data_IF_356290238987
#
_entry.id   IF_356290238987
#
_cell.length_a   1.000
_cell.length_b   1.000
_cell.length_c   1.000
_cell.angle_alpha   90.00
_cell.angle_beta   90.00
_cell.angle_gamma   90.00
#
_symmetry.space_group_name_H-M   'P 1'
#
loop_
_entity.id
_entity.type
_entity.pdbx_description
1 polymer ?
#
# COMPACT_ATOMS: atom_id res chain seq x y z
N UNK A 1 -13.09 6.44 1.42
CA UNK A 1 -11.85 6.64 2.32
C UNK A 1 -11.26 5.68 2.74
N UNK A 2 -11.44 4.03 2.69
CA UNK A 2 -10.95 3.12 3.14
C UNK A 2 -9.56 2.46 2.21
N UNK A 3 -10.19 2.45 0.55
CA UNK A 3 -9.34 2.65 -0.03
C UNK A 3 -8.07 3.70 0.00
N UNK A 4 -8.44 5.08 0.18
CA UNK A 4 -7.53 6.29 0.10
C UNK A 4 -6.18 5.75 1.17
N UNK A 5 -7.22 5.35 2.52
CA UNK A 5 -5.98 4.72 3.75
C UNK A 5 -4.68 3.86 2.65
N UNK A 6 -5.39 2.89 2.12
CA UNK A 6 -4.61 2.12 2.04
C UNK A 6 -3.48 2.50 0.67
N UNK A 7 -3.69 3.35 -0.12
CA UNK A 7 -3.43 4.15 -1.51
C UNK A 7 -2.79 4.69 -0.58
N UNK A 8 -2.89 5.58 0.46
CA UNK A 8 -1.67 6.67 0.99
C UNK A 8 -0.42 6.07 1.39
N UNK A 9 -0.47 4.61 1.38
CA UNK A 9 0.97 4.17 1.95
C UNK A 9 1.45 3.56 1.33
N UNK A 10 0.87 3.38 0.02
CA UNK A 10 1.72 3.01 -1.03
C UNK A 10 2.50 3.69 -1.76
N UNK A 11 1.58 5.41 -1.92
CA UNK A 11 2.46 6.20 -2.53
C UNK A 11 3.33 6.74 -1.63
N UNK A 12 2.86 6.43 0.01
CA UNK A 12 4.41 7.10 0.10
C UNK A 12 5.52 6.44 -0.01
N UNK A 13 5.38 4.76 0.37
CA UNK A 13 6.60 4.20 -0.30
C UNK A 13 7.22 4.42 -1.66
N UNK A 14 6.19 4.59 -3.02
CA UNK A 14 6.42 4.85 -4.19
C UNK A 14 7.14 6.11 -4.47
N UNK A 15 6.47 7.27 -3.53
CA UNK A 15 7.22 8.79 -3.87
C UNK A 15 8.68 8.92 -3.12
N UNK A 16 8.72 8.24 -1.95
CA UNK A 16 10.46 8.54 -1.05
C UNK A 16 11.19 7.65 -1.52
N UNK A 17 10.92 6.05 -2.58
CA UNK A 17 11.89 4.98 -2.42
C UNK A 17 13.40 5.35 -3.19
N UNK A 18 12.71 6.24 -4.63
CA UNK A 18 13.92 7.07 -5.49
C UNK A 18 14.80 7.31 -5.04
N UNK A 19 14.45 8.32 -3.99
CA UNK A 19 15.47 9.26 -3.15
C UNK A 19 16.10 8.71 -2.14
N UNK A 20 15.54 7.37 -1.20
CA UNK A 20 16.15 7.17 -0.41
C UNK A 20 18.21 7.10 -0.12
N UNK A 21 18.25 6.38 -1.14
CA UNK A 21 20.36 6.47 -1.01
C UNK A 21 20.65 7.76 -1.51
N UNK A 22 19.76 8.70 -2.25
CA UNK A 22 20.48 10.04 -2.60
C UNK A 22 20.20 10.74 -1.48
N UNK A 23 19.22 10.96 -0.80
CA UNK A 23 19.37 12.08 0.73
C UNK A 23 19.76 11.10 1.83
N UNK A 24 20.42 10.47 1.90
CA UNK A 24 21.29 9.94 2.71
C UNK A 24 23.23 9.37 1.95
N UNK A 25 23.61 10.57 1.64
CA UNK A 25 25.02 10.47 1.45
C UNK A 25 26.17 10.07 1.90
N UNK A 26 25.94 10.28 3.60
CA UNK A 26 27.13 10.33 4.77
C UNK A 26 26.34 8.81 5.26
N UNK A 27 25.50 7.92 4.90
CA UNK A 27 25.50 6.69 5.51
C UNK A 27 25.94 5.59 4.21
N UNK A 28 25.90 6.21 3.08
CA UNK A 28 26.49 5.28 2.09
C UNK A 28 28.08 5.54 2.64
N UNK A 29 28.46 6.89 2.15
CA UNK A 29 30.11 6.52 2.69
C UNK A 29 30.91 6.42 3.82
N UNK A 30 30.79 6.79 4.74
CA UNK A 30 31.47 7.21 5.94
C UNK A 30 31.04 6.06 6.91
N UNK A 31 29.78 5.22 6.99
CA UNK A 31 29.92 3.80 7.60
C UNK A 31 29.08 2.38 6.93
N UNK A 32 29.90 1.94 7.35
CA UNK A 32 29.70 0.69 6.90
C UNK A 32 27.79 -0.16 7.46
N UNK A 33 26.86 0.60 6.46
CA UNK A 33 25.97 0.58 6.80
C UNK A 33 25.29 -0.26 6.12
N UNK A 34 24.50 -1.40 6.04
CA UNK A 34 23.85 -2.29 5.68
C UNK A 34 22.58 -1.33 4.71
N UNK A 35 22.78 -1.17 3.35
CA UNK A 35 21.82 0.00 2.50
C UNK A 35 20.60 -1.04 2.34
N UNK A 36 20.63 -2.33 2.76
CA UNK A 36 19.47 -3.18 2.57
C UNK A 36 18.18 -2.77 3.50
N UNK A 37 18.52 -2.13 4.38
CA UNK A 37 17.55 -1.69 5.70
C UNK A 37 17.34 -0.11 5.37
N UNK A 38 17.85 0.46 4.52
CA UNK A 38 16.55 1.90 3.91
C UNK A 38 15.45 1.51 3.39
N UNK A 39 15.22 0.75 2.80
CA UNK A 39 13.82 0.47 1.66
C UNK A 39 13.11 -0.24 2.96
N UNK A 40 13.16 -0.13 4.19
CA UNK A 40 12.22 -0.52 5.36
C UNK A 40 11.03 0.93 6.21
N UNK A 41 12.42 2.20 6.12
CA UNK A 41 12.17 3.04 6.17
C UNK A 41 10.70 3.88 5.79
N UNK A 42 10.35 3.86 4.43
CA UNK A 42 9.12 4.55 4.15
C UNK A 42 7.81 3.34 4.68
N UNK A 43 7.74 2.61 4.29
CA UNK A 43 7.13 1.21 5.00
C UNK A 43 6.71 1.58 6.34
N UNK A 44 7.58 1.67 7.27
CA UNK A 44 7.08 1.96 8.73
C UNK A 44 6.74 3.13 8.80
N UNK A 45 7.16 4.40 8.21
CA UNK A 45 6.87 5.81 8.54
C UNK A 45 5.13 5.62 8.13
N UNK A 46 4.88 5.24 6.75
CA UNK A 46 3.76 4.59 6.63
C UNK A 46 2.51 4.21 7.19
N UNK A 47 3.04 3.12 7.68
CA UNK A 47 2.23 2.03 8.79
C UNK A 47 2.01 3.17 9.80
N UNK A 48 2.53 4.01 10.53
CA UNK A 48 2.40 4.82 11.94
C UNK A 48 1.22 5.89 11.33
N UNK A 49 1.06 6.24 10.00
CA UNK A 49 0.02 7.48 9.36
C UNK A 49 -1.06 6.39 8.98
N UNK A 50 -0.60 5.14 8.38
CA UNK A 50 -1.97 4.03 8.16
C UNK A 50 -2.79 4.01 9.38
N UNK A 51 -2.09 3.55 10.63
CA UNK A 51 -2.83 3.41 11.83
C UNK A 51 -3.87 4.64 12.35
N UNK A 52 -2.99 5.78 12.15
CA UNK A 52 -3.93 7.00 12.87
C UNK A 52 -5.01 7.39 11.95
N UNK A 53 -4.75 7.16 10.74
CA UNK A 53 -6.05 7.13 9.34
C UNK A 53 -7.06 5.98 9.70
N UNK A 54 -6.83 5.13 9.85
CA UNK A 54 -7.25 3.99 10.37
C UNK A 54 -8.60 3.97 11.58
N UNK A 55 -7.39 4.73 12.92
CA UNK A 55 -8.14 5.16 14.17
C UNK A 55 -9.37 5.73 13.88
N UNK A 56 -8.93 7.00 12.97
CA UNK A 56 -10.22 7.66 12.74
C UNK A 56 -11.33 7.33 11.54
N UNK A 57 -11.10 6.48 10.65
CA UNK A 57 -11.85 6.12 9.69
C UNK A 57 -12.97 5.08 10.70
N UNK A 58 -11.89 4.25 12.03
CA UNK A 58 -12.42 3.50 13.11
C UNK A 58 -13.50 4.19 13.95
N UNK A 59 -13.30 5.62 14.50
CA UNK A 59 -14.18 6.24 15.21
C UNK A 59 -15.47 7.06 14.69
N UNK A 60 -15.38 7.21 13.41
CA UNK A 60 -15.86 8.11 12.83
C UNK A 60 -17.03 6.41 11.88
N UNK A 61 -16.89 5.26 12.45
CA UNK A 61 -17.94 4.17 11.50
C UNK A 61 -18.65 3.90 12.62
N UNK A 62 -17.68 3.82 13.83
CA UNK A 62 -18.54 3.34 15.14
C UNK A 62 -19.37 4.24 15.83
N UNK A 63 -19.09 5.50 15.32
CA UNK A 63 -19.84 7.19 15.66
C UNK A 63 -21.45 6.90 15.05
N UNK A 64 -20.76 6.62 13.64
CA UNK A 64 -22.56 6.06 12.47
C UNK A 64 -23.51 5.22 12.26
N UNK A 65 -22.50 4.09 12.60
CA UNK A 65 -23.24 2.79 13.13
C UNK A 65 -23.67 2.34 14.80
N UNK A 66 -22.95 2.73 15.13
CA UNK A 66 -23.23 2.50 17.17
C UNK A 66 -22.75 1.68 17.50
N UNK A 67 -21.55 0.97 16.84
CA UNK A 67 -20.31 -0.23 16.69
C UNK A 67 -19.81 -0.57 16.03
N UNK A 68 -18.54 -1.41 16.17
CA UNK A 68 -17.84 -2.20 15.49
C UNK A 68 -17.97 -3.41 15.02
N UNK A 69 -18.09 -3.53 13.73
CA UNK A 69 -17.92 -5.08 13.27
C UNK A 69 -16.86 -6.14 13.68
N UNK A 70 -17.13 -7.47 14.45
CA UNK A 70 -15.67 -8.24 14.54
C UNK A 70 -15.06 -8.64 13.87
N UNK A 71 -15.32 -8.32 12.47
CA UNK A 71 -14.39 -8.47 11.31
C UNK A 71 -13.24 -7.89 10.89
N UNK A 72 -13.26 -6.44 12.20
CA UNK A 72 -12.52 -5.60 11.89
C UNK A 72 -10.70 -6.38 12.52
N UNK A 73 -11.29 -7.33 13.77
CA UNK A 73 -9.55 -8.12 13.95
C UNK A 73 -9.03 -8.46 12.33
N UNK A 74 -9.88 -8.76 11.48
CA UNK A 74 -9.13 -9.54 10.20
C UNK A 74 -8.03 -8.44 9.19
N UNK A 75 -8.13 -6.74 10.16
CA UNK A 75 -7.61 -6.12 9.13
C UNK A 75 -6.27 -6.15 9.39
N UNK A 76 -5.69 -6.26 9.96
CA UNK A 76 -3.76 -6.77 9.93
C UNK A 76 -3.93 -8.18 9.43
N UNK A 77 -4.45 -8.86 9.20
CA UNK A 77 -3.94 -10.00 8.37
C UNK A 77 -4.19 -9.39 6.73
N UNK A 78 -5.48 -8.65 6.81
CA UNK A 78 -5.67 -8.21 5.22
C UNK A 78 -4.23 -7.28 4.96
N UNK A 79 -3.94 -6.58 5.28
CA UNK A 79 -2.84 -5.34 5.06
C UNK A 79 -1.43 -6.16 5.38
N UNK A 80 -1.28 -7.37 5.47
CA UNK A 80 0.09 -7.98 5.88
C UNK A 80 0.74 -8.18 4.54
N UNK A 81 -0.18 -8.48 3.68
CA UNK A 81 0.56 -9.12 2.76
C UNK A 81 0.74 -8.06 1.50
N UNK A 82 0.70 -6.78 1.97
CA UNK A 82 1.08 -5.46 0.78
C UNK A 82 2.19 -5.58 1.58
N UNK A 83 2.96 -6.14 3.05
CA UNK A 83 3.98 -5.65 3.30
C UNK A 83 5.25 -5.87 2.23
N UNK A 84 5.70 -7.26 1.67
CA UNK A 84 6.40 -7.80 0.65
C UNK A 84 6.37 -6.51 -0.65
N UNK A 85 4.92 -6.70 -1.06
CA UNK A 85 5.06 -6.03 -2.20
C UNK A 85 5.52 -4.18 -1.89
N UNK A 86 5.50 -3.64 -0.50
CA UNK A 86 6.02 -2.66 -0.52
C UNK A 86 7.44 -2.33 -0.35
N UNK A 87 8.05 -3.69 0.15
CA UNK A 87 9.62 -3.65 0.22
C UNK A 87 10.15 -4.00 -1.10
N UNK A 88 9.25 -4.88 -2.01
CA UNK A 88 10.04 -5.00 -3.23
C UNK A 88 9.84 -3.82 -3.74
N UNK A 89 8.89 -2.86 -4.12
CA UNK A 89 9.11 -1.80 -5.14
C UNK A 89 10.34 -0.62 -3.93
N UNK A 90 10.11 -1.00 -2.64
CA UNK A 90 11.22 -0.13 -1.73
C UNK A 90 12.58 -0.19 -2.55
N UNK A 91 12.86 -1.49 -2.71
CA UNK A 91 14.33 -2.10 -3.12
C UNK A 91 14.61 -1.46 -4.90
N UNK A 92 13.73 -1.55 -5.44
CA UNK A 92 13.16 -1.65 -6.78
C UNK A 92 13.48 0.12 -6.84
N UNK A 93 12.81 0.79 -6.66
CA UNK A 93 12.91 2.24 -6.93
C UNK A 93 14.18 2.83 -6.11
N UNK A 94 14.46 2.47 -4.93
CA UNK A 94 15.97 2.51 -4.27
C UNK A 94 16.75 2.58 -5.30
N UNK A 95 17.52 1.28 -5.64
CA UNK A 95 18.38 0.84 -6.58
C UNK A 95 17.91 2.13 -8.03
N UNK A 96 16.93 1.67 -8.75
CA UNK A 96 16.70 2.34 -9.71
C UNK A 96 16.78 4.24 -9.79
N UNK A 97 16.98 4.70 -9.11
CA UNK A 97 16.82 5.99 -8.58
C UNK A 97 18.02 6.70 -8.21
N UNK A 98 19.10 5.80 -8.22
CA UNK A 98 20.88 5.50 -7.66
C UNK A 98 21.11 5.97 -9.51
N UNK A 99 20.60 5.09 -10.25
CA UNK A 99 20.81 5.07 -11.82
C UNK A 99 20.07 6.36 -12.65
N UNK A 100 19.24 6.66 -12.63
CA UNK A 100 18.17 7.29 -12.77
C UNK A 100 17.52 8.73 -12.14
N UNK A 101 17.98 9.55 -11.92
CA UNK A 101 18.25 10.30 -10.74
C UNK A 101 16.56 11.58 -10.95
N UNK A 102 16.10 11.42 -11.99
CA UNK A 102 15.05 12.35 -12.33
C UNK A 102 13.78 10.93 -12.14
N UNK A 103 14.06 10.05 -12.07
CA UNK A 103 12.52 9.49 -11.52
C UNK A 103 12.02 9.69 -10.24
N UNK A 104 12.46 10.12 -9.30
CA UNK A 104 12.18 10.84 -7.79
C UNK A 104 11.23 12.07 -8.53
N UNK A 105 11.28 12.78 -8.96
CA UNK A 105 10.56 14.03 -9.74
C UNK A 105 9.36 13.27 -10.35
N UNK A 106 9.35 12.32 -11.26
CA UNK A 106 8.20 11.79 -11.75
C UNK A 106 6.97 10.87 -11.11
N UNK A 107 7.68 9.96 -9.62
CA UNK A 107 6.94 9.17 -9.22
C UNK A 107 5.44 10.28 -8.27
N UNK A 108 5.83 10.88 -8.43
CA UNK A 108 4.41 11.88 -7.82
C UNK A 108 3.04 11.62 -8.82
N UNK A 109 3.33 11.92 -10.19
CA UNK A 109 2.58 12.21 -10.94
C UNK A 109 1.97 10.71 -11.24
N UNK A 110 3.16 9.85 -11.52
CA UNK A 110 2.60 8.35 -11.54
C UNK A 110 1.97 8.07 -10.36
N UNK A 111 2.17 8.02 -9.22
CA UNK A 111 0.96 7.65 -8.09
C UNK A 111 0.08 8.67 -8.35
N UNK A 112 0.03 9.41 -8.84
CA UNK A 112 -1.39 10.14 -8.52
C UNK A 112 -2.30 9.79 -9.98
N UNK A 113 -1.59 9.27 -11.15
CA UNK A 113 -2.02 8.35 -12.30
C UNK A 113 -2.44 7.34 -11.72
N UNK A 114 -1.91 6.42 -10.82
CA UNK A 114 -2.09 5.14 -9.99
C UNK A 114 -3.20 4.85 -9.26
N UNK A 115 -3.80 6.56 -8.67
CA UNK A 115 -4.79 6.34 -7.53
C UNK A 115 -5.97 6.37 -8.64
N UNK A 116 -5.87 7.32 -9.79
CA UNK A 116 -7.19 6.97 -10.54
C UNK A 116 -7.44 5.73 -11.28
N UNK A 117 -6.34 5.05 -11.56
CA UNK A 117 -6.50 3.33 -11.77
C UNK A 117 -6.86 2.50 -10.71
N UNK A 118 -6.73 3.14 -9.60
CA UNK A 118 -7.14 2.11 -9.03
C UNK A 118 -8.35 2.30 -7.90
N UNK A 119 -9.47 1.18 -7.38
CA UNK A 119 -10.66 1.37 -7.22
C UNK A 119 -10.76 1.74 -5.87
N UNK A 120 -9.91 3.16 -5.55
CA UNK A 120 -10.04 3.87 -4.25
C UNK A 120 -11.73 4.63 -3.75
N UNK A 121 -11.42 5.15 -4.61
CA UNK A 121 -12.64 5.99 -5.30
C UNK A 121 -14.03 5.53 -5.26
N UNK A 122 -14.00 4.15 -5.91
CA UNK A 122 -15.40 3.39 -5.88
C UNK A 122 -14.92 1.63 -6.13
N UNK A 123 -16.01 1.40 -5.76
CA UNK A 123 -15.94 -0.06 -5.30
C UNK A 123 -16.05 -1.03 -6.95
N UNK A 124 -14.94 -2.16 -6.94
CA UNK A 124 -14.95 -2.56 -8.37
C UNK A 124 -16.39 -3.53 -9.06
N UNK A 125 -17.10 -3.74 -8.21
CA UNK A 125 -18.88 -4.18 -8.06
C UNK A 125 -19.47 -2.89 -8.86
N UNK A 126 -19.27 -1.80 -8.68
CA UNK A 126 -20.10 -0.80 -9.89
C UNK A 126 -19.19 -0.78 -11.12
N UNK A 127 -18.53 -1.16 -11.65
CA UNK A 127 -17.93 -1.20 -13.12
C UNK A 127 -18.70 -1.98 -14.08
N UNK A 128 -18.84 -1.99 -14.94
CA UNK A 128 -19.26 -3.02 -16.00
C UNK A 128 -18.03 -3.64 -16.26
N UNK A 129 -18.54 -5.31 -16.49
CA UNK A 129 -18.03 -6.48 -16.08
C UNK A 129 -16.81 -6.38 -17.04
N UNK A 130 -16.52 -5.45 -18.53
CA UNK A 130 -15.49 -5.65 -19.38
C UNK A 130 -14.10 -4.62 -18.69
N UNK A 131 -14.60 -4.35 -17.84
CA UNK A 131 -13.09 -3.36 -17.03
C UNK A 131 -12.42 -3.95 -16.08
N UNK A 132 -13.54 -4.73 -15.34
CA UNK A 132 -12.85 -5.32 -14.12
C UNK A 132 -11.85 -6.04 -14.39
N UNK A 133 -11.18 -7.02 -15.26
CA UNK A 133 -10.25 -7.71 -15.35
C UNK A 133 -8.57 -7.00 -15.77
N UNK A 134 -9.01 -5.67 -15.88
CA UNK A 134 -7.85 -4.70 -16.42
C UNK A 134 -7.82 -3.92 -14.80
N UNK A 135 -8.33 -3.69 -14.22
CA UNK A 135 -8.27 -3.05 -12.55
C UNK A 135 -7.80 -4.63 -11.62
N UNK A 136 -8.17 -5.71 -12.04
CA UNK A 136 -7.68 -6.81 -11.28
C UNK A 136 -6.17 -7.04 -11.37
N UNK A 137 -5.51 -6.40 -12.29
CA UNK A 137 -3.75 -6.49 -12.59
C UNK A 137 -3.25 -5.62 -11.60
N UNK A 138 -3.88 -4.38 -11.14
CA UNK A 138 -3.77 -3.92 -10.28
C UNK A 138 -3.23 -4.09 -8.68
N UNK A 139 -1.99 -4.40 -8.54
CA UNK A 139 -2.15 -5.48 -7.29
C UNK A 139 -2.47 -4.58 -5.56
N UNK A 140 -2.92 -3.03 -5.94
CA UNK A 140 -3.69 -2.46 -5.08
C UNK A 140 -5.02 -3.18 -4.63
N UNK A 141 -5.99 -3.56 -6.04
CA UNK A 141 -7.16 -3.52 -6.22
C UNK A 141 -7.86 -4.62 -5.12
N UNK A 142 -7.28 -5.86 -4.71
CA UNK A 142 -7.43 -7.17 -4.05
C UNK A 142 -7.83 -6.36 -2.75
N UNK A 143 -6.18 -5.91 -2.32
CA UNK A 143 -6.42 -4.99 -0.75
C UNK A 143 -7.04 -3.82 -0.37
N UNK A 144 -7.13 -2.82 -1.07
CA UNK A 144 -8.48 -2.33 -1.28
C UNK A 144 -9.81 -2.62 -1.49
N UNK A 145 -10.03 -3.96 -1.98
CA UNK A 145 -11.25 -4.31 -2.06
C UNK A 145 -11.69 -5.05 -0.56
N UNK A 146 -10.46 -5.73 -0.33
CA UNK A 146 -10.36 -6.87 1.47
C UNK A 146 -10.91 -5.84 2.15
N UNK A 147 -9.85 -5.08 2.17
CA UNK A 147 -10.33 -4.11 3.47
C UNK A 147 -11.61 -2.99 3.41
N UNK A 148 -12.32 -2.72 2.31
CA UNK A 148 -13.61 -2.37 2.40
C UNK A 148 -14.55 -3.29 3.17
N UNK A 149 -14.38 -4.42 2.84
CA UNK A 149 -15.30 -5.84 2.74
C UNK A 149 -15.14 -6.13 4.21
N UNK A 150 -14.31 -5.47 4.77
CA UNK A 150 -13.95 -5.84 6.20
C UNK A 150 -14.65 -4.80 7.09
N UNK A 151 -14.44 -3.77 6.72
CA UNK A 151 -14.27 -2.02 7.13
C UNK A 151 -15.84 -1.94 7.30
N UNK A 152 -16.32 -1.86 5.95
CA UNK A 152 -17.78 -1.47 5.28
C UNK A 152 -18.70 -2.24 5.32
N UNK A 153 -18.41 -3.79 4.67
CA UNK A 153 -19.59 -4.67 4.58
C UNK A 153 -19.82 -5.94 6.08
N UNK A 154 -19.35 -5.50 6.87
CA UNK A 154 -18.93 -6.56 8.01
C UNK A 154 -18.73 -7.81 7.76
N UNK A 155 -17.72 -8.52 6.38
CA UNK A 155 -17.92 -9.39 5.87
C UNK A 155 -16.11 -10.11 6.72
N UNK A 156 -15.98 -11.09 6.66
CA UNK A 156 -14.75 -11.41 6.60
C UNK A 156 -13.87 -12.25 5.35
N UNK A 157 -12.88 -11.41 5.16
CA UNK A 157 -11.82 -11.30 4.17
C UNK A 157 -11.86 -13.05 3.40
N UNK A 158 -11.67 -12.80 1.96
CA UNK A 158 -11.30 -14.02 0.97
C UNK A 158 -9.82 -14.42 1.60
N UNK A 159 -9.87 -15.23 2.13
CA UNK A 159 -8.43 -15.75 2.50
C UNK A 159 -7.61 -16.15 1.60
N UNK A 160 -8.23 -17.29 1.10
CA UNK A 160 -7.77 -18.55 -0.18
C UNK A 160 -7.55 -17.02 -1.58
N UNK A 161 -7.56 -15.65 -1.57
CA UNK A 161 -7.12 -14.62 -2.21
C UNK A 161 -5.96 -13.58 -1.56
N UNK A 162 -5.99 -13.53 -0.44
CA UNK A 162 -4.85 -12.99 0.37
C UNK A 162 -3.83 -13.90 0.51
N UNK A 163 -3.94 -15.34 0.28
CA UNK A 163 -2.84 -16.29 0.49
C UNK A 163 -2.01 -16.08 -0.75
N UNK A 164 -2.61 -16.27 -2.22
CA UNK A 164 -2.57 -16.26 -3.72
C UNK A 164 -1.72 -15.18 -3.71
N UNK A 165 -2.05 -13.75 -2.98
CA UNK A 165 -1.42 -12.68 -3.47
C UNK A 165 0.18 -12.50 -2.32
N UNK A 166 -0.37 -12.87 -1.08
CA UNK A 166 1.38 -12.98 -0.32
C UNK A 166 2.24 -13.99 -1.01
N UNK A 167 1.53 -14.99 -1.38
CA UNK A 167 2.68 -15.18 -2.48
C UNK A 167 3.54 -15.10 -3.29
N UNK A 168 2.75 -14.46 -3.86
CA UNK A 168 3.15 -13.56 -5.30
C UNK A 168 4.11 -12.53 -4.94
N UNK A 169 3.50 -11.87 -3.93
CA UNK A 169 4.24 -10.18 -3.43
C UNK A 169 5.42 -10.83 -2.65
N UNK A 170 5.97 -12.13 -2.00
CA UNK A 170 7.02 -12.45 -1.64
C UNK A 170 7.74 -13.00 -2.64
N UNK A 171 7.61 -13.60 -3.67
CA UNK A 171 8.53 -13.86 -4.83
C UNK A 171 8.78 -12.55 -5.32
N UNK A 172 8.00 -11.44 -5.40
CA UNK A 172 8.85 -10.03 -6.14
C UNK A 172 9.77 -9.66 -5.31
N UNK A 173 10.22 -9.54 -3.68
CA UNK A 173 10.42 -9.39 -2.65
C UNK A 173 11.93 -9.71 -2.78
#
# INVERSE_FOLDING_TARGET
YSGLIVFSLFAEVLNRAPRLVLDQPNLVKKVVFPLEILPWIPPLAGFFHLVLNLALLLAATAFDRGGLPVTLLALPLVLLPLLPLLLAMGWFFAALGVFVRDIGQIMPTVSSLLMFLSPVFFPLSSLPSQWQPWLNINPLTLIIEQTRRVILDGLWPQWADLAVYLALASLAA
#
